data_IF_017784633440
#
_entry.id   IF_017784633440
#
_cell.length_a   1.000
_cell.length_b   1.000
_cell.length_c   1.000
_cell.angle_alpha   90.00
_cell.angle_beta   90.00
_cell.angle_gamma   90.00
#
_symmetry.space_group_name_H-M   'P 1'
#
loop_
_entity.id
_entity.type
_entity.pdbx_description
1 polymer ?
#
# COMPACT_ATOMS: atom_id res chain seq x y z
N UNK A 1 1.07 -26.27 -15.33
CA UNK A 1 0.22 -24.92 -15.68
C UNK A 1 -0.25 -24.26 -14.26
N UNK A 2 0.55 -23.53 -13.98
CA UNK A 2 0.29 -23.02 -12.72
C UNK A 2 -0.28 -21.88 -12.43
N UNK A 3 -1.31 -21.85 -12.24
CA UNK A 3 -2.67 -20.72 -12.17
C UNK A 3 -2.44 -19.48 -11.21
N UNK A 4 -1.42 -18.54 -12.00
CA UNK A 4 -1.09 -17.58 -11.23
C UNK A 4 -2.51 -16.33 -11.38
N UNK A 5 -3.11 -16.66 -10.16
CA UNK A 5 -4.11 -15.82 -9.88
C UNK A 5 -3.47 -14.93 -9.59
N UNK A 6 -4.52 -13.55 -10.48
CA UNK A 6 -3.65 -12.12 -10.74
C UNK A 6 -4.01 -11.79 -9.43
N UNK A 7 -2.61 -11.43 -8.69
CA UNK A 7 -3.07 -10.90 -7.62
C UNK A 7 -3.27 -9.06 -8.01
N UNK A 8 -4.35 -8.86 -7.26
CA UNK A 8 -4.97 -7.55 -7.43
C UNK A 8 -4.23 -6.27 -6.60
N UNK A 9 -3.66 -5.38 -7.22
CA UNK A 9 -2.86 -4.18 -6.85
C UNK A 9 -3.75 -3.51 -5.48
N UNK A 10 -3.18 -3.19 -4.31
CA UNK A 10 -4.06 -2.40 -4.01
C UNK A 10 -4.17 -0.89 -4.37
N UNK A 11 -4.82 -0.69 -5.49
CA UNK A 11 -5.47 0.44 -5.69
C UNK A 11 -5.64 1.89 -5.10
N UNK A 12 -7.50 1.14 -4.19
CA UNK A 12 -7.57 2.26 -3.01
C UNK A 12 -6.71 2.68 -2.55
N UNK A 13 -5.70 2.39 -1.96
CA UNK A 13 -4.17 3.59 -1.32
C UNK A 13 -3.87 4.38 -2.60
N UNK A 14 -3.65 4.12 -3.91
CA UNK A 14 -3.21 5.45 -4.28
C UNK A 14 -4.18 6.34 -5.12
N UNK A 15 -5.19 5.71 -4.82
CA UNK A 15 -6.32 6.64 -4.80
C UNK A 15 -6.37 7.75 -3.71
N UNK A 16 -6.25 6.72 -2.08
CA UNK A 16 -6.73 7.84 -1.18
C UNK A 16 -5.38 8.84 -0.90
N UNK A 17 -3.75 8.19 -1.09
CA UNK A 17 -3.25 9.36 -1.46
C UNK A 17 -2.89 10.27 -2.59
N UNK A 18 -3.76 10.45 -2.80
CA UNK A 18 -4.29 11.20 -4.18
C UNK A 18 -4.63 12.20 -3.79
N UNK A 19 -5.75 11.60 -3.10
CA UNK A 19 -7.25 12.48 -2.73
C UNK A 19 -6.75 12.91 -1.72
N UNK A 20 -5.71 12.83 -0.68
CA UNK A 20 -4.89 14.01 0.10
C UNK A 20 -4.45 14.88 -0.16
N UNK A 21 -3.69 14.81 -1.69
CA UNK A 21 -2.96 15.62 -2.17
C UNK A 21 -1.47 15.22 -1.47
N UNK A 22 -1.27 14.11 -0.94
CA UNK A 22 -0.02 13.16 -0.75
C UNK A 22 0.61 12.93 -2.05
N UNK A 23 2.13 12.15 -1.73
CA UNK A 23 2.54 11.62 -3.11
C UNK A 23 2.98 10.13 -2.50
N UNK A 24 3.33 9.20 -2.80
CA UNK A 24 3.79 8.41 -2.06
C UNK A 24 5.43 8.41 -1.85
N UNK A 25 6.21 9.03 -1.84
CA UNK A 25 7.40 9.89 -1.38
C UNK A 25 7.28 9.98 0.04
N UNK A 26 6.64 11.16 0.61
CA UNK A 26 5.95 11.57 1.37
C UNK A 26 5.39 10.72 2.64
N UNK A 27 4.04 9.86 1.98
CA UNK A 27 4.15 8.51 2.87
C UNK A 27 4.76 7.88 3.06
N UNK A 28 5.82 7.08 2.31
CA UNK A 28 6.88 6.24 2.52
C UNK A 28 7.85 7.12 4.06
N UNK A 29 8.40 8.46 3.47
CA UNK A 29 9.01 8.63 4.38
C UNK A 29 8.33 8.73 5.64
N UNK A 30 7.19 9.36 5.83
CA UNK A 30 6.57 9.24 7.36
C UNK A 30 6.08 8.05 8.11
N UNK A 31 5.78 6.79 7.11
CA UNK A 31 5.97 5.64 7.74
C UNK A 31 6.89 4.75 7.78
N UNK A 32 8.60 5.42 7.98
CA UNK A 32 9.55 4.81 7.83
C UNK A 32 9.83 3.75 6.74
N UNK A 33 9.42 3.90 5.90
CA UNK A 33 9.67 2.65 4.64
C UNK A 33 10.18 3.68 3.49
N UNK A 34 11.46 2.62 2.39
CA UNK A 34 11.63 3.49 0.95
C UNK A 34 10.36 3.63 0.27
N UNK A 35 10.21 4.59 -0.44
CA UNK A 35 9.29 4.97 -1.67
C UNK A 35 8.60 3.75 -2.42
N UNK A 36 10.51 2.74 -2.58
CA UNK A 36 10.40 1.59 -3.77
C UNK A 36 9.56 0.54 -3.08
N UNK A 37 9.78 0.10 -1.58
CA UNK A 37 8.90 -0.47 -0.68
C UNK A 37 7.91 -0.40 -0.56
N UNK A 38 7.14 0.33 -0.72
CA UNK A 38 5.66 0.81 -0.68
C UNK A 38 5.14 0.06 -2.14
N UNK A 39 6.02 0.63 -3.19
CA UNK A 39 5.24 0.85 -4.51
C UNK A 39 5.68 -0.94 -4.71
N UNK A 40 6.87 -1.54 -4.41
CA UNK A 40 6.47 -2.92 -4.33
C UNK A 40 5.05 -3.59 -3.77
N UNK A 41 5.04 -3.36 -2.47
CA UNK A 41 3.87 -3.76 -1.62
C UNK A 41 2.19 -3.47 -2.36
N UNK A 42 2.22 -2.04 -2.69
CA UNK A 42 1.02 -1.41 -3.44
C UNK A 42 0.87 -2.17 -4.59
N UNK A 43 1.88 -2.45 -5.41
CA UNK A 43 1.43 -3.19 -6.37
C UNK A 43 1.24 -4.79 -6.36
N UNK A 44 1.86 -5.33 -5.27
CA UNK A 44 1.87 -6.76 -5.19
C UNK A 44 3.14 -7.03 -5.59
N UNK A 45 4.16 -6.57 -6.22
CA UNK A 45 5.07 -7.29 -7.04
C UNK A 45 5.86 -8.40 -6.22
N UNK A 46 5.63 -9.51 -7.03
CA UNK A 46 6.29 -11.01 -6.55
C UNK A 46 5.53 -11.37 -5.74
N UNK A 47 4.15 -10.64 -5.34
CA UNK A 47 3.85 -11.52 -4.02
C UNK A 47 4.17 -10.90 -2.49
N UNK A 48 5.05 -10.02 -2.88
CA UNK A 48 5.35 -9.03 -1.56
C UNK A 48 3.81 -8.13 -1.23
N UNK A 49 3.28 -8.35 -0.12
CA UNK A 49 2.39 -7.92 1.05
C UNK A 49 2.74 -7.37 2.09
N UNK A 50 1.71 -6.12 2.22
CA UNK A 50 1.70 -5.36 4.05
C UNK A 50 2.08 -6.71 4.72
N UNK A 51 2.72 -6.95 5.94
CA UNK A 51 2.53 -7.52 7.24
C UNK A 51 1.56 -6.53 7.76
N UNK A 52 0.87 -7.17 8.84
CA UNK A 52 -0.27 -7.28 9.65
C UNK A 52 0.02 -5.44 10.22
N UNK A 53 1.19 -4.82 10.79
CA UNK A 53 1.51 -3.94 11.31
C UNK A 53 1.87 -2.76 10.28
N UNK A 54 2.61 -3.20 9.35
CA UNK A 54 2.73 -1.96 8.05
C UNK A 54 1.68 -1.59 7.37
N UNK A 55 0.51 -2.71 7.42
CA UNK A 55 -1.08 -2.15 7.14
C UNK A 55 -1.85 -1.48 7.78
N UNK A 56 -1.36 -1.94 9.40
CA UNK A 56 -1.90 -1.10 9.96
C UNK A 56 -1.51 0.63 10.42
N UNK A 57 -0.22 1.11 10.40
CA UNK A 57 0.57 1.76 10.47
C UNK A 57 0.25 2.99 8.85
N UNK A 58 -0.22 2.18 7.80
CA UNK A 58 -0.16 3.11 7.16
C UNK A 58 -2.31 3.28 6.81
N UNK A 59 -2.53 2.39 7.58
CA UNK A 59 -4.10 2.57 7.66
C UNK A 59 -4.53 4.08 8.56
N UNK A 60 -3.96 3.98 9.71
CA UNK A 60 -3.58 4.70 10.29
C UNK A 60 -3.22 6.47 9.73
N UNK A 61 -2.02 6.51 9.10
CA UNK A 61 -1.46 7.69 8.79
C UNK A 61 -2.63 8.15 7.78
N UNK A 62 -3.37 7.35 6.73
CA UNK A 62 -3.87 7.56 5.78
C UNK A 62 -5.44 8.53 6.39
N UNK A 63 -5.45 7.78 7.49
CA UNK A 63 -6.82 7.97 8.43
C UNK A 63 -7.92 7.01 8.16
N UNK A 64 -7.99 5.94 7.35
CA UNK A 64 -8.90 4.72 6.72
C UNK A 64 -8.88 3.62 7.86
N UNK A 65 -9.61 3.06 7.49
CA UNK A 65 -9.32 1.04 8.30
C UNK A 65 -9.13 0.28 7.15
N UNK A 66 -7.99 -0.67 7.82
CA UNK A 66 -7.39 -1.90 7.08
C UNK A 66 -8.34 -2.66 5.75
N UNK A 67 -9.40 -2.39 6.19
CA UNK A 67 -10.46 -3.59 5.25
C UNK A 67 -10.36 -2.16 3.91
N UNK A 68 -10.32 -0.89 3.96
CA UNK A 68 -10.59 0.01 3.00
C UNK A 68 -9.14 0.21 1.65
N UNK A 69 -8.51 -1.09 1.71
CA UNK A 69 -7.34 -1.52 1.07
C UNK A 69 -8.21 -2.20 -0.15
N UNK A 70 -9.28 -2.87 0.04
CA UNK A 70 -10.09 -3.80 -0.39
C UNK A 70 -11.07 -3.30 -1.18
#
# INVERSE_FOLDING_TARGET
MVIKTKVQPYNKIKSYIALYGLTQKQVADDIGISRSLLNIKINRIEGRDFSTSEAKTLADYLGIKVDDFF
#
